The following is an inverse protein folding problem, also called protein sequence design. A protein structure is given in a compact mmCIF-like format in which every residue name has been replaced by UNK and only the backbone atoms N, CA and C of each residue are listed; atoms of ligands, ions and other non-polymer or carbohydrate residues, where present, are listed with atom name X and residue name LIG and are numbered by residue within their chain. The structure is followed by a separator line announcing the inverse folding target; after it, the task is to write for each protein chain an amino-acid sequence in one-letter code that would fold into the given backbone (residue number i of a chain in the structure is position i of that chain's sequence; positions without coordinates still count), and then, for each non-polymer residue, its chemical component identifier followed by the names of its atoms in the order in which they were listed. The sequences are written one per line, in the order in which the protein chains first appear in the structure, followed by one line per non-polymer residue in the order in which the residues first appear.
data_IF_332992667604
#
_entry.id   IF_332992667604
#
_cell.length_a   1.000
_cell.length_b   1.000
_cell.length_c   1.000
_cell.angle_alpha   90.00
_cell.angle_beta   90.00
_cell.angle_gamma   90.00
#
_symmetry.space_group_name_H-M   'P 1'
#
loop_
_entity.id
_entity.type
_entity.pdbx_description
1 polymer ?
#
# COMPACT_ATOMS: atom_id res chain seq x y z
N UNK A 1 -8.49 9.58 17.48
CA UNK A 1 -8.76 10.02 18.52
C UNK A 1 -10.10 9.96 19.14
N UNK A 2 -11.37 10.45 18.38
CA UNK A 2 -12.45 10.60 18.59
C UNK A 2 -13.51 10.22 18.30
N UNK A 3 -12.87 9.01 17.89
CA UNK A 3 -13.25 7.86 17.74
C UNK A 3 -13.45 6.33 19.19
N UNK A 4 -12.18 6.64 19.54
CA UNK A 4 -11.88 6.32 20.77
C UNK A 4 -12.38 6.96 21.90
N UNK A 5 -12.54 7.88 22.09
CA UNK A 5 -13.68 9.03 22.99
C UNK A 5 -14.99 9.46 22.74
N UNK A 6 -15.90 8.61 21.32
CA UNK A 6 -17.19 8.07 21.53
C UNK A 6 -17.26 6.73 21.86
N UNK A 7 -16.36 5.85 21.76
CA UNK A 7 -16.66 4.37 22.24
C UNK A 7 -16.29 4.24 23.77
N UNK A 8 -16.16 5.23 24.47
CA UNK A 8 -16.21 5.29 26.37
C UNK A 8 -14.34 5.26 26.50
N UNK A 9 -13.92 6.07 25.66
CA UNK A 9 -12.23 6.24 25.80
C UNK A 9 -11.31 5.02 25.95
N UNK A 10 -11.86 3.85 26.22
CA UNK A 10 -11.29 2.42 25.83
C UNK A 10 -11.49 1.50 24.58
N UNK A 11 -10.75 0.80 24.05
CA UNK A 11 -11.30 0.34 22.83
C UNK A 11 -10.17 -1.23 22.09
N UNK A 12 -11.02 -1.85 21.85
CA UNK A 12 -9.94 -3.25 21.35
C UNK A 12 -9.21 -2.32 19.66
N UNK A 13 -7.93 -3.23 19.91
CA UNK A 13 -7.09 -3.08 18.99
C UNK A 13 -7.80 -3.37 17.04
N UNK A 14 -8.37 -4.86 17.24
CA UNK A 14 -8.90 -4.78 16.27
C UNK A 14 -10.07 -3.97 15.82
N UNK A 15 -10.78 -4.03 16.70
CA UNK A 15 -12.32 -2.77 16.69
C UNK A 15 -12.12 -1.89 16.24
N UNK A 16 -11.17 -0.89 16.80
CA UNK A 16 -10.42 0.36 16.18
C UNK A 16 -10.35 0.37 14.84
N UNK A 17 -9.66 -1.07 14.33
CA UNK A 17 -9.15 -0.32 13.09
C UNK A 17 -10.32 -0.94 11.99
N UNK A 18 -11.36 -2.08 12.08
CA UNK A 18 -12.76 -2.36 11.64
C UNK A 18 -13.21 -0.55 11.40
N UNK A 19 -13.53 -0.36 12.73
CA UNK A 19 -14.58 1.08 12.89
C UNK A 19 -13.52 2.58 11.92
N UNK A 20 -13.01 2.56 11.70
CA UNK A 20 -11.90 3.48 10.94
C UNK A 20 -12.11 2.78 9.65
N UNK A 21 -12.29 1.99 9.30
CA UNK A 21 -12.43 1.20 8.05
C UNK A 21 -14.11 1.56 7.22
N UNK A 22 -14.63 1.31 8.15
CA UNK A 22 -16.48 1.48 8.12
C UNK A 22 -16.43 3.26 7.86
N UNK A 23 -15.54 3.95 8.47
CA UNK A 23 -15.88 5.23 8.93
C UNK A 23 -15.05 5.62 6.90
N UNK A 24 -13.71 5.40 6.93
CA UNK A 24 -13.05 5.76 5.44
C UNK A 24 -14.01 5.53 3.97
N UNK A 25 -14.88 4.40 4.52
CA UNK A 25 -15.90 3.70 3.08
C UNK A 25 -16.85 5.17 2.87
N UNK A 26 -17.23 5.79 4.09
CA UNK A 26 -17.88 6.52 4.24
C UNK A 26 -17.45 7.99 3.37
N UNK A 27 -16.52 8.06 3.55
CA UNK A 27 -15.58 9.11 3.02
C UNK A 27 -14.82 9.59 1.80
N UNK A 28 -15.25 10.50 1.12
CA UNK A 28 -14.70 10.93 -0.70
C UNK A 28 -13.10 10.91 -0.71
N UNK A 29 -12.58 11.57 0.44
CA UNK A 29 -11.75 12.12 0.74
C UNK A 29 -11.44 11.86 2.46
N UNK A 30 -11.15 9.92 2.73
CA UNK A 30 -10.50 9.81 3.85
C UNK A 30 -9.07 10.21 4.28
N UNK A 31 -9.05 10.26 5.36
CA UNK A 31 -7.49 10.28 6.01
C UNK A 31 -6.80 9.03 5.85
N UNK A 32 -7.12 7.99 6.16
CA UNK A 32 -6.76 6.48 5.68
C UNK A 32 -7.00 6.01 5.16
N UNK A 33 -6.22 4.97 3.80
CA UNK A 33 -6.80 4.00 2.95
C UNK A 33 -6.30 2.62 4.28
N UNK A 34 -7.03 1.77 3.20
CA UNK A 34 -6.71 0.13 3.61
C UNK A 34 -6.47 -1.07 2.37
N UNK A 35 -6.27 -2.03 2.95
CA UNK A 35 -5.96 -3.13 2.58
C UNK A 35 -6.57 -4.28 2.84
N UNK A 36 -6.90 -5.42 2.14
CA UNK A 36 -6.69 -6.98 2.28
C UNK A 36 -5.73 -7.25 3.07
N UNK A 37 -6.33 -7.44 4.72
CA UNK A 37 -4.96 -8.35 5.32
C UNK A 37 -5.73 -9.19 6.93
N UNK A 38 -4.94 -10.22 7.02
CA UNK A 38 -5.31 -11.16 7.93
C UNK A 38 -6.73 -11.31 8.70
N UNK A 39 -7.35 -10.36 9.08
CA UNK A 39 -8.59 -9.84 9.82
C UNK A 39 -9.27 -9.02 9.01
N UNK A 40 -9.97 -8.76 7.74
CA UNK A 40 -9.74 -8.08 7.09
C UNK A 40 -9.03 -6.77 6.25
N UNK A 41 -10.10 -5.34 6.29
CA UNK A 41 -9.46 -3.92 6.08
C UNK A 41 -8.37 -3.70 7.12
N UNK A 42 -7.44 -3.63 6.52
CA UNK A 42 -6.66 -2.72 7.73
C UNK A 42 -5.55 -1.84 7.37
N UNK A 43 -5.14 -0.72 7.45
CA UNK A 43 -4.40 0.52 7.69
C UNK A 43 -2.84 0.44 8.53
N UNK A 44 -1.64 0.12 7.69
CA UNK A 44 -0.85 0.74 8.12
C UNK A 44 -0.32 2.09 8.78
N UNK A 45 -0.76 2.90 8.09
CA UNK A 45 -0.47 4.52 8.20
C UNK A 45 -1.70 4.59 9.47
N UNK A 46 -2.51 4.42 9.76
CA UNK A 46 -3.25 4.75 11.20
C UNK A 46 -3.16 4.09 11.83
N UNK A 47 -1.73 2.62 11.79
CA UNK A 47 -1.50 1.81 12.74
C UNK A 47 -0.04 2.67 13.59
N UNK A 48 0.62 3.34 12.84
CA UNK A 48 1.84 4.35 12.54
C UNK A 48 1.19 5.29 13.51
N UNK A 49 0.14 5.87 13.79
CA UNK A 49 -0.02 6.79 14.45
C UNK A 49 -0.54 7.04 15.22
N UNK A 50 -0.98 5.45 15.53
CA UNK A 50 -1.30 5.43 16.88
C UNK A 50 -0.60 4.47 17.60
N UNK A 51 0.40 3.89 16.84
CA UNK A 51 1.93 3.94 17.69
C UNK A 51 2.29 5.57 18.19
N UNK A 52 2.26 6.06 16.87
CA UNK A 52 2.95 7.92 17.35
C UNK A 52 2.21 8.37 18.85
N UNK A 53 1.17 8.34 18.94
CA UNK A 53 0.30 8.85 19.93
C UNK A 53 0.26 7.96 21.35
N UNK A 54 0.90 6.50 21.73
CA UNK A 54 1.18 5.53 22.42
C UNK A 54 2.68 6.39 23.22
N UNK A 55 3.61 6.56 21.72
CA UNK A 55 5.12 7.15 22.33
C UNK A 55 4.80 8.45 22.63
N UNK A 56 4.01 9.47 22.73
CA UNK A 56 3.50 10.55 23.04
C UNK A 56 2.70 10.98 23.90
N UNK A 57 2.47 9.66 24.97
CA UNK A 57 1.58 9.41 25.62
C UNK A 57 0.29 9.82 25.71
N UNK A 58 -0.32 10.24 24.64
CA UNK A 58 -2.25 9.98 24.67
C UNK A 58 -2.88 9.18 24.81
N UNK A 59 -1.89 7.96 24.19
CA UNK A 59 -2.66 6.75 24.43
C UNK A 59 -1.70 5.64 25.38
N UNK A 60 -2.32 4.88 25.77
CA UNK A 60 -1.62 3.52 26.27
C UNK A 60 -2.21 2.49 25.97
N UNK A 61 -1.65 1.11 26.25
CA UNK A 61 -2.13 -0.11 25.82
C UNK A 61 -2.23 -1.06 26.58
N UNK A 62 -3.13 -1.84 26.57
CA UNK A 62 -2.99 -2.81 27.60
C UNK A 62 -3.30 -4.30 26.85
N UNK A 63 -2.66 -5.19 26.68
CA UNK A 63 -2.94 -6.34 26.19
C UNK A 63 -3.75 -5.84 24.30
N UNK A 64 -4.71 -6.02 24.54
CA UNK A 64 -5.55 -6.14 23.22
C UNK A 64 -6.31 -4.53 23.27
N UNK A 65 -5.77 -3.94 23.67
CA UNK A 65 -7.18 -1.98 24.09
C UNK A 65 -5.89 -1.85 23.94
N UNK A 66 -6.37 -0.62 23.63
CA UNK A 66 -6.26 1.18 23.47
C UNK A 66 -7.08 1.96 24.61
N UNK A 67 -6.62 2.91 25.43
CA UNK A 67 -7.31 3.66 26.50
C UNK A 67 -6.60 5.45 26.28
N UNK A 68 -7.72 5.72 25.99
CA UNK A 68 -7.04 7.53 26.06
C UNK A 68 -6.34 8.24 27.34
N UNK A 69 -5.52 8.64 27.58
CA UNK A 69 -4.94 8.93 28.80
C UNK A 69 -4.96 10.52 28.98
N UNK A 70 -5.34 11.64 28.31
CA UNK A 70 -5.40 12.66 28.11
C UNK A 70 -7.34 13.10 28.32
N UNK A 71 -7.24 14.40 28.97
CA UNK A 71 -8.87 14.95 29.23
C UNK A 71 -9.12 15.51 28.26
N UNK A 72 -8.37 16.08 27.27
CA UNK A 72 -8.79 16.80 25.81
C UNK A 72 -9.72 16.29 24.50
N UNK A 73 -11.21 16.82 24.44
CA UNK A 73 -11.86 16.81 23.94
C UNK A 73 -11.83 16.53 22.39
N UNK A 74 -11.17 15.31 21.47
CA UNK A 74 -10.88 15.63 19.98
C UNK A 74 -11.72 15.37 18.94
N UNK A 75 -12.96 15.24 19.67
CA UNK A 75 -14.66 14.91 18.93
C UNK A 75 -14.44 16.43 18.90
N UNK A 76 -14.75 17.29 19.76
CA UNK A 76 -15.00 18.52 20.24
C UNK A 76 -14.31 19.62 18.52
N UNK A 77 -13.17 19.41 18.20
CA UNK A 77 -11.97 19.69 17.39
C UNK A 77 -12.15 19.79 16.09
N UNK A 78 -13.00 18.91 15.42
CA UNK A 78 -12.85 17.90 13.83
C UNK A 78 -14.21 18.59 13.71
N UNK A 79 -14.14 19.22 12.04
CA UNK A 79 -15.10 19.38 11.53
C UNK A 79 -16.73 19.05 12.03
N UNK A 80 -17.55 19.73 11.40
CA UNK A 80 -19.26 19.32 11.79
C UNK A 80 -19.85 18.40 10.89
N UNK A 81 -19.26 17.84 9.28
CA UNK A 81 -19.55 17.15 8.44
C UNK A 81 -18.95 15.86 8.98
N UNK A 82 -17.37 15.95 9.81
CA UNK A 82 -16.49 14.62 10.62
C UNK A 82 -17.40 14.08 11.68
N UNK A 83 -17.90 15.36 12.70
CA UNK A 83 -18.29 15.42 13.39
C UNK A 83 -20.01 14.22 13.57
N UNK A 84 -20.83 14.31 12.40
CA UNK A 84 -22.39 13.90 12.48
C UNK A 84 -21.69 12.30 11.23
N UNK A 85 -20.47 12.49 10.39
CA UNK A 85 -20.41 10.83 9.99
C UNK A 85 -19.74 10.17 11.28
N UNK A 86 -19.07 10.20 11.87
CA UNK A 86 -18.10 10.04 12.75
C UNK A 86 -19.50 9.50 14.05
N UNK A 87 -20.34 10.17 14.62
CA UNK A 87 -21.58 9.40 15.88
C UNK A 87 -22.01 8.68 14.78
N UNK A 88 -22.44 9.22 13.59
CA UNK A 88 -23.22 7.83 12.98
C UNK A 88 -23.12 6.63 12.77
N UNK A 89 -21.22 6.46 12.42
CA UNK A 89 -20.60 4.73 12.46
C UNK A 89 -20.42 4.63 13.49
N UNK A 90 -20.08 5.11 14.70
CA UNK A 90 -20.24 4.88 16.77
C UNK A 90 -21.75 4.20 16.62
N UNK A 91 -22.60 5.24 15.91
CA UNK A 91 -24.27 4.63 16.87
C UNK A 91 -24.45 2.95 16.12
N UNK A 92 -24.08 3.04 14.69
CA UNK A 92 -24.18 1.84 13.84
C UNK A 92 -23.57 0.60 14.77
N UNK A 93 -22.26 0.93 14.20
CA UNK A 93 -21.38 -0.20 14.54
C UNK A 93 -20.92 -0.25 16.23
N UNK A 94 -20.70 0.83 16.91
CA UNK A 94 -19.73 0.82 18.46
C UNK A 94 -20.09 0.17 19.31
N UNK A 95 -21.50 -0.65 18.84
CA UNK A 95 -22.07 -1.64 19.89
C UNK A 95 -22.10 -3.32 19.71
N UNK A 96 -21.71 -3.52 18.06
CA UNK A 96 -21.53 -4.41 17.69
C UNK A 96 -20.17 -5.41 18.45
N UNK A 97 -20.25 -7.12 18.70
CA UNK A 97 -18.96 -7.61 19.03
C UNK A 97 -18.33 -7.86 18.12
N UNK A 98 -17.31 -7.79 18.14
CA UNK A 98 -15.69 -8.28 17.06
C UNK A 98 -16.59 -9.08 15.88
N UNK A 99 -16.43 -10.13 16.24
CA UNK A 99 -17.48 -11.17 15.47
C UNK A 99 -18.24 -10.31 14.68
N UNK A 100 -19.58 -9.93 15.53
CA UNK A 100 -20.13 -8.94 14.24
C UNK A 100 -19.65 -8.15 13.32
N UNK A 101 -18.60 -6.85 13.74
CA UNK A 101 -18.07 -6.59 13.04
C UNK A 101 -17.19 -6.94 12.56
N UNK A 102 -15.88 -8.07 12.41
CA UNK A 102 -15.83 -8.91 10.67
C UNK A 102 -16.87 -9.58 9.96
N UNK A 103 -17.83 -10.04 10.57
CA UNK A 103 -18.44 -10.77 9.75
C UNK A 103 -19.73 -9.33 9.12
N UNK A 104 -19.93 -8.31 9.51
CA UNK A 104 -19.95 -7.55 9.06
C UNK A 104 -19.55 -6.47 7.96
N UNK A 105 -17.90 -6.52 8.07
CA UNK A 105 -17.37 -5.59 6.90
C UNK A 105 -16.88 -6.74 5.83
N UNK A 106 -16.98 -8.56 5.97
CA UNK A 106 -16.48 -9.43 5.13
C UNK A 106 -17.54 -9.67 4.24
N UNK A 107 -18.76 -9.59 4.54
CA UNK A 107 -20.37 -9.23 3.94
C UNK A 107 -20.15 -8.44 2.76
N UNK A 108 -20.09 -7.14 4.02
CA UNK A 108 -20.22 -5.94 2.29
C UNK A 108 -19.30 -5.29 1.79
N UNK A 109 -17.93 -6.01 2.07
CA UNK A 109 -16.47 -5.27 1.34
C UNK A 109 -15.79 -6.88 1.53
N UNK A 110 -16.13 -7.92 0.74
CA UNK A 110 -15.43 -9.08 0.56
C UNK A 110 -14.28 -9.23 -0.11
N UNK A 111 -13.93 -7.81 -0.74
CA UNK A 111 -12.09 -7.91 -1.12
C UNK A 111 -11.02 -7.36 -0.23
N UNK A 112 -11.69 -6.75 0.97
CA UNK A 112 -10.65 -7.07 1.94
C UNK A 112 -10.87 -8.03 2.79
N UNK A 113 -11.47 -9.11 2.42
CA UNK A 113 -11.26 -10.39 3.71
C UNK A 113 -10.74 -11.15 2.65
N UNK A 114 -10.11 -10.99 1.06
CA UNK A 114 -9.63 -12.09 0.74
C UNK A 114 -8.09 -12.67 1.11
N UNK A 115 -6.94 -12.35 2.22
CA UNK A 115 -6.21 -12.69 2.73
C UNK A 115 -6.22 -12.72 4.38
N UNK A 116 -7.88 -13.05 4.30
CA UNK A 116 -7.87 -13.35 5.94
C UNK A 116 -8.12 -14.77 6.31
N UNK A 117 -7.06 -14.81 7.85
CA UNK A 117 -6.87 -16.02 8.56
C UNK A 117 -8.33 -17.05 8.53
N UNK A 118 -9.36 -16.12 8.69
CA UNK A 118 -10.69 -16.70 9.29
C UNK A 118 -11.60 -16.75 8.58
N UNK A 119 -11.86 -16.20 7.49
CA UNK A 119 -12.44 -15.69 6.65
C UNK A 119 -13.44 -17.52 6.09
N UNK A 120 -12.95 -17.90 6.00
CA UNK A 120 -13.80 -19.43 5.64
C UNK A 120 -14.59 -19.88 7.38
N UNK A 121 -13.78 -19.61 8.38
CA UNK A 121 -14.40 -19.95 9.51
C UNK A 121 -15.74 -18.78 9.75
N UNK A 122 -15.95 -17.52 9.34
CA UNK A 122 -16.61 -16.61 9.62
C UNK A 122 -17.71 -16.44 9.08
N UNK A 123 -17.31 -17.24 7.66
CA UNK A 123 -18.43 -16.95 6.51
C UNK A 123 -18.59 -18.14 5.66
N UNK A 124 -18.99 -19.66 6.30
CA UNK A 124 -19.12 -20.86 5.76
C UNK A 124 -19.39 -21.04 4.20
N UNK A 125 -19.53 -21.94 3.49
CA UNK A 125 -20.36 -22.17 2.66
C UNK A 125 -20.55 -20.88 1.48
N UNK A 126 -21.93 -20.61 0.92
CA UNK A 126 -21.74 -19.91 -0.09
C UNK A 126 -21.64 -18.49 0.52
N UNK A 127 -20.96 -18.02 1.61
CA UNK A 127 -21.12 -16.72 2.11
C UNK A 127 -19.33 -16.82 1.56
N UNK A 128 -18.49 -17.81 1.90
CA UNK A 128 -17.37 -17.61 1.77
C UNK A 128 -17.10 -17.95 0.09
N UNK A 129 -17.80 -18.47 -0.76
CA UNK A 129 -17.83 -17.79 -2.66
C UNK A 129 -17.91 -16.72 -2.59
N UNK A 130 -18.36 -15.51 -1.71
CA UNK A 130 -18.14 -14.31 -2.59
C UNK A 130 -16.81 -13.54 -2.49
N UNK A 131 -16.40 -13.94 -1.13
CA UNK A 131 -14.65 -13.70 -0.54
C UNK A 131 -13.94 -14.32 -2.11
N UNK A 132 -14.02 -15.81 -2.38
CA UNK A 132 -13.16 -15.58 -3.09
C UNK A 132 -13.70 -15.54 -4.48
N UNK A 133 -14.88 -15.00 -4.94
CA UNK A 133 -14.91 -14.07 -6.41
C UNK A 133 -14.33 -12.73 -6.18
N UNK A 134 -14.10 -12.09 -5.08
CA UNK A 134 -13.50 -10.70 -4.88
C UNK A 134 -11.75 -10.96 -4.71
N UNK A 135 -11.43 -12.28 -5.23
CA UNK A 135 -10.05 -12.23 -5.65
C UNK A 135 -10.12 -11.86 -6.90
N UNK A 136 -8.89 -10.96 -7.19
CA UNK A 136 -8.62 -10.73 -8.35
C UNK A 136 -8.58 -11.17 -9.78
N UNK A 137 -9.21 -11.33 -10.92
CA UNK A 137 -8.75 -12.70 -11.31
C UNK A 137 -7.58 -11.68 -12.18
N UNK A 138 -6.24 -12.77 -12.36
CA UNK A 138 -5.64 -12.20 -13.15
C UNK A 138 -4.79 -13.21 -14.35
N UNK A 139 -4.13 -12.47 -15.34
CA UNK A 139 -4.06 -13.35 -16.30
C UNK A 139 -3.00 -13.10 -17.15
N UNK A 140 -1.91 -13.66 -17.89
CA UNK A 140 -0.81 -13.64 -18.49
C UNK A 140 0.71 -12.86 -17.53
N UNK A 141 1.37 -12.62 -18.26
CA UNK A 141 2.93 -12.70 -17.52
C UNK A 141 2.91 -10.89 -17.98
N UNK A 142 3.08 -9.94 -17.12
CA UNK A 142 2.76 -8.84 -17.02
C UNK A 142 4.23 -8.19 -16.35
N UNK A 143 5.06 -7.05 -16.81
CA UNK A 143 5.61 -6.37 -16.26
C UNK A 143 5.15 -4.90 -15.88
N UNK A 144 5.17 -4.61 -14.76
CA UNK A 144 4.12 -3.26 -13.70
C UNK A 144 5.38 -2.30 -14.02
N UNK A 145 5.20 -0.83 -13.90
CA UNK A 145 5.87 -0.21 -13.48
C UNK A 145 5.01 0.78 -12.43
N UNK A 146 5.43 1.15 -11.38
CA UNK A 146 4.77 2.16 -10.44
C UNK A 146 5.86 3.19 -9.80
N UNK A 147 4.80 3.99 -9.33
CA UNK A 147 5.63 5.69 -8.91
C UNK A 147 4.74 5.58 -7.58
N UNK A 148 5.27 6.20 -6.39
CA UNK A 148 4.67 5.92 -5.32
C UNK A 148 4.23 7.40 -4.61
N UNK A 149 4.87 8.55 -5.43
CA UNK A 149 4.80 9.90 -5.26
C UNK A 149 2.91 10.52 -5.18
N UNK A 150 2.60 10.98 -4.69
CA UNK A 150 0.96 11.32 -4.78
C UNK A 150 0.21 10.65 -3.97
N UNK A 151 0.85 8.99 -3.95
CA UNK A 151 -0.46 8.18 -3.35
C UNK A 151 0.43 7.55 -1.67
N UNK A 152 -0.46 7.27 -1.09
CA UNK A 152 -0.30 6.54 0.17
C UNK A 152 0.24 5.07 -0.16
N UNK A 153 0.58 4.43 1.52
CA UNK A 153 1.53 3.21 1.20
C UNK A 153 0.14 2.39 1.00
N UNK A 154 -1.11 2.10 1.52
CA UNK A 154 -2.00 1.57 0.83
C UNK A 154 -2.84 1.39 -0.36
N UNK A 155 -2.73 2.87 -0.78
CA UNK A 155 -3.06 3.11 -2.72
C UNK A 155 -1.77 1.99 -3.09
N UNK A 156 -0.99 2.20 -2.33
CA UNK A 156 0.07 1.70 -3.78
C UNK A 156 -0.01 0.10 -3.44
N UNK A 157 0.11 0.06 -2.53
CA UNK A 157 -0.18 -1.52 -2.09
C UNK A 157 -1.48 -2.24 -2.80
N UNK A 158 -2.19 -1.66 -2.51
CA UNK A 158 -3.81 -2.25 -3.31
C UNK A 158 -3.42 -2.23 -4.82
N UNK A 159 -3.07 -1.20 -5.37
CA UNK A 159 -2.28 -1.21 -7.33
C UNK A 159 -1.78 -2.39 -6.99
N UNK A 160 -1.03 -2.90 -6.61
CA UNK A 160 0.14 -4.04 -6.97
C UNK A 160 -0.89 -5.34 -6.12
N UNK A 161 -1.84 -5.55 -5.45
CA UNK A 161 -2.56 -6.71 -5.08
C UNK A 161 -3.54 -6.76 -6.33
N UNK A 162 -4.33 -5.60 -6.84
CA UNK A 162 -5.58 -5.54 -7.92
C UNK A 162 -5.01 -6.15 -8.73
N UNK A 163 -3.61 -6.08 -9.42
CA UNK A 163 -3.28 -6.36 -10.18
C UNK A 163 -2.02 -8.24 -10.15
N UNK A 164 -2.21 -8.08 -8.86
CA UNK A 164 -2.03 -9.52 -8.38
C UNK A 164 -0.40 -9.74 -8.73
N UNK A 165 0.21 -8.52 -8.60
CA UNK A 165 1.71 -8.77 -8.66
C UNK A 165 2.44 -9.30 -7.48
N UNK A 166 3.52 -10.22 -7.69
CA UNK A 166 3.81 -11.42 -7.08
C UNK A 166 5.37 -10.91 -6.50
N UNK A 167 6.38 -9.98 -7.03
CA UNK A 167 7.65 -9.35 -6.77
C UNK A 167 7.80 -8.14 -7.34
N UNK A 168 7.73 -7.54 -6.38
CA UNK A 168 8.65 -6.08 -6.15
C UNK A 168 9.91 -5.80 -6.37
N UNK A 169 10.43 -4.94 -7.61
CA UNK A 169 11.89 -4.82 -8.16
C UNK A 169 11.88 -3.00 -7.86
N UNK A 170 12.73 -3.23 -6.57
CA UNK A 170 12.93 -2.04 -6.21
C UNK A 170 14.03 -1.75 -7.56
N UNK A 171 14.03 -0.45 -8.27
CA UNK A 171 15.17 0.04 -8.95
C UNK A 171 15.90 0.95 -8.81
N UNK A 172 15.39 1.77 -7.54
CA UNK A 172 16.19 3.08 -7.21
C UNK A 172 17.22 3.17 -6.59
N UNK A 173 18.38 3.71 -7.12
CA UNK A 173 19.91 3.30 -6.55
C UNK A 173 19.59 4.07 -4.94
N UNK A 174 19.24 4.91 -4.37
CA UNK A 174 18.98 4.41 -2.99
C UNK A 174 17.48 4.90 -2.80
N UNK A 175 16.90 3.67 -1.93
CA UNK A 175 15.77 3.43 -1.60
C UNK A 175 15.55 4.18 -0.45
N UNK A 176 15.88 5.41 -0.26
CA UNK A 176 15.56 5.91 0.97
C UNK A 176 14.46 7.06 0.75
N UNK A 177 13.48 7.26 1.31
CA UNK A 177 11.90 7.86 1.30
C UNK A 177 11.94 8.60 2.79
N UNK A 178 11.52 9.86 2.76
CA UNK A 178 10.49 10.61 3.99
C UNK A 178 9.29 10.18 3.97
N UNK A 179 8.90 9.51 2.52
CA UNK A 179 7.36 8.91 3.04
C UNK A 179 6.65 7.47 3.53
N UNK A 180 6.07 7.97 4.41
CA UNK A 180 5.74 6.70 5.30
C UNK A 180 5.49 5.40 4.20
N UNK A 181 6.52 4.14 5.12
CA UNK A 181 6.29 2.81 4.16
C UNK A 181 7.03 2.92 2.66
N UNK A 182 8.15 3.93 2.42
CA UNK A 182 8.59 4.00 1.46
C UNK A 182 10.33 3.52 1.28
N UNK A 183 10.76 3.89 2.52
CA UNK A 183 11.87 3.37 2.73
C UNK A 183 12.62 1.70 2.65
N UNK A 184 13.83 1.13 2.03
CA UNK A 184 14.13 -0.09 1.92
C UNK A 184 13.05 -1.49 2.60
N UNK A 185 13.75 -0.83 3.95
CA UNK A 185 13.25 -1.77 5.22
C UNK A 185 11.53 -2.15 5.11
N UNK A 186 11.00 -0.88 5.41
CA UNK A 186 9.70 -0.57 5.88
C UNK A 186 8.56 -1.11 4.72
N UNK A 187 9.27 -1.00 3.20
CA UNK A 187 8.69 -1.31 2.03
C UNK A 187 8.69 -3.08 1.75
N UNK A 188 9.56 -3.37 1.79
CA UNK A 188 9.78 -4.62 1.61
C UNK A 188 9.22 -5.35 2.93
N UNK A 189 8.81 -5.17 3.99
CA UNK A 189 8.39 -5.24 5.30
C UNK A 189 6.54 -5.43 5.26
N UNK A 190 6.46 -4.28 4.33
CA UNK A 190 5.05 -4.15 3.52
C UNK A 190 4.30 -5.10 2.97
N UNK A 191 5.44 -5.11 1.87
CA UNK A 191 4.83 -6.06 0.42
C UNK A 191 5.24 -7.46 1.26
N UNK A 192 5.68 -8.18 2.00
CA UNK A 192 6.08 -9.04 2.91
C UNK A 192 4.47 -9.27 3.79
N UNK A 193 4.07 -8.60 4.28
CA UNK A 193 2.82 -8.44 5.34
C UNK A 193 1.39 -8.90 3.85
N UNK A 194 1.40 -8.40 2.69
CA UNK A 194 0.43 -8.91 1.97
C UNK A 194 1.03 -10.24 0.25
N UNK A 195 2.12 -10.65 1.17
CA UNK A 195 2.40 -11.92 0.31
C UNK A 195 2.78 -11.29 -1.07
N UNK A 196 3.84 -10.57 -1.49
CA UNK A 196 4.17 -9.98 -2.35
C UNK A 196 6.13 -9.65 -2.05
N UNK A 197 6.62 -10.45 -2.91
CA UNK A 197 8.14 -10.72 -3.00
C UNK A 197 9.23 -8.94 -2.96
N UNK A 198 10.19 -8.86 -2.35
CA UNK A 198 10.94 -7.71 -2.59
C UNK A 198 12.27 -8.16 -3.28
N UNK A 199 12.53 -7.37 -3.77
CA UNK A 199 14.25 -7.59 -4.89
C UNK A 199 14.93 -6.03 -4.77
N UNK A 200 16.14 -5.90 -4.51
CA UNK A 200 16.66 -4.10 -4.46
C UNK A 200 17.59 -4.29 -5.46
N UNK A 201 17.31 -4.01 -6.63
CA UNK A 201 18.62 -4.07 -8.14
C UNK A 201 19.40 -2.42 -8.14
N UNK A 202 19.76 -2.12 -7.31
CA UNK A 202 20.41 -0.36 -7.24
C UNK A 202 21.28 -0.31 -8.47
N UNK A 203 22.05 -1.41 -9.31
CA UNK A 203 22.42 -1.11 -10.23
C UNK A 203 21.87 -0.88 -11.76
N UNK A 204 20.54 -0.36 -11.46
CA UNK A 204 19.66 -0.24 -12.83
C UNK A 204 19.30 1.20 -12.16
N UNK A 205 19.30 1.95 -11.59
CA UNK A 205 19.15 3.14 -10.43
C UNK A 205 19.95 4.30 -10.98
N UNK A 206 19.44 5.48 -10.97
CA UNK A 206 20.41 6.41 -11.42
C UNK A 206 20.85 6.89 -9.77
N UNK A 207 21.73 7.51 -10.09
CA UNK A 207 22.72 7.90 -8.91
C UNK A 207 22.16 9.66 -8.60
N UNK A 208 21.74 9.42 -7.14
CA UNK A 208 21.49 11.39 -6.99
C UNK A 208 22.06 12.26 -7.24
N UNK A 209 23.47 12.17 -7.64
CA UNK A 209 24.41 13.08 -7.31
C UNK A 209 23.92 13.53 -8.91
N UNK A 210 23.43 12.53 -10.11
CA UNK A 210 22.71 13.31 -10.73
C UNK A 210 21.48 13.89 -11.62
N UNK A 211 20.31 13.58 -10.01
CA UNK A 211 19.19 14.25 -10.10
C UNK A 211 19.02 15.50 -9.12
N UNK A 212 20.14 16.09 -8.66
CA UNK A 212 19.96 17.60 -8.78
C UNK A 212 19.92 18.35 -9.32
N UNK A 213 18.82 19.14 -8.87
CA UNK A 213 18.86 20.89 -9.42
C UNK A 213 18.31 20.19 -11.13
N UNK A 214 17.44 19.51 -11.40
CA UNK A 214 16.75 19.26 -12.36
C UNK A 214 15.13 20.85 -12.50
N UNK A 215 15.29 21.45 -13.40
CA UNK A 215 14.71 22.43 -13.11
C UNK A 215 13.36 22.59 -14.79
N UNK A 216 14.18 22.42 -15.75
CA UNK A 216 14.00 22.29 -17.28
C UNK A 216 13.85 21.14 -17.57
N UNK A 217 12.50 21.02 -18.95
CA UNK A 217 12.42 19.61 -19.39
C UNK A 217 13.51 19.37 -20.26
N UNK A 218 14.68 19.84 -20.79
CA UNK A 218 16.32 19.93 -21.05
C UNK A 218 17.25 19.07 -20.22
N UNK A 219 16.72 19.57 -19.01
CA UNK A 219 17.54 18.94 -17.92
C UNK A 219 17.51 17.10 -17.77
N UNK A 220 15.88 16.87 -18.02
CA UNK A 220 15.42 15.86 -17.89
C UNK A 220 15.63 14.64 -19.29
N UNK A 221 16.13 15.48 -20.17
CA UNK A 221 16.00 15.17 -21.49
C UNK A 221 17.78 14.67 -21.79
N UNK A 222 18.25 15.62 -21.04
CA UNK A 222 20.04 15.18 -20.78
C UNK A 222 20.16 14.31 -19.79
N UNK A 223 19.29 14.31 -18.81
CA UNK A 223 19.63 13.35 -17.83
C UNK A 223 19.59 11.86 -18.13
N UNK A 224 17.88 11.76 -19.11
CA UNK A 224 18.04 9.92 -19.53
C UNK A 224 18.98 10.01 -20.77
N UNK A 225 19.00 10.58 -21.74
CA UNK A 225 20.24 10.24 -22.81
C UNK A 225 21.24 9.94 -22.07
N UNK A 226 22.11 10.71 -21.02
CA UNK A 226 23.21 10.01 -20.48
C UNK A 226 23.00 8.25 -19.94
N UNK A 227 21.75 8.71 -19.09
CA UNK A 227 21.25 7.28 -18.40
C UNK A 227 21.26 6.03 -19.50
N UNK A 228 21.03 6.03 -21.06
CA UNK A 228 20.79 5.27 -21.74
C UNK A 228 22.24 5.21 -22.34
N UNK A 229 22.86 5.76 -22.38
CA UNK A 229 23.88 5.97 -22.87
C UNK A 229 25.30 5.17 -22.12
N UNK A 230 25.03 5.23 -20.12
CA UNK A 230 25.73 4.68 -19.29
C UNK A 230 25.47 3.24 -19.00
N UNK A 231 24.29 4.64 -17.68
CA UNK A 231 23.69 2.92 -16.92
C UNK A 231 23.28 1.80 -17.48
N UNK A 232 22.39 2.43 -18.95
CA UNK A 232 21.56 0.81 -19.25
C UNK A 232 22.09 0.07 -20.35
N UNK A 233 23.31 0.16 -20.92
CA UNK A 233 24.26 -0.12 -21.65
C UNK A 233 25.44 -1.07 -20.40
N UNK A 234 25.63 -0.30 -19.42
CA UNK A 234 26.67 -1.25 -18.10
C UNK A 234 25.59 -2.31 -17.50
N UNK A 235 24.38 -2.09 -18.00
CA UNK A 235 23.93 -3.09 -17.01
C UNK A 235 23.12 -3.89 -17.45
N UNK A 236 23.06 -4.18 -18.87
CA UNK A 236 22.31 -5.42 -19.44
C UNK A 236 22.20 -6.76 -19.02
N UNK A 237 23.05 -6.96 -17.67
CA UNK A 237 23.19 -8.76 -17.02
C UNK A 237 21.90 -8.26 -16.04
N UNK A 238 22.16 -7.10 -15.42
CA UNK A 238 20.66 -6.85 -14.31
C UNK A 238 19.00 -6.47 -15.48
N UNK A 239 19.16 -6.56 -16.19
CA UNK A 239 18.04 -6.28 -17.06
C UNK A 239 18.10 -7.58 -17.34
N UNK A 240 18.65 -8.80 -17.99
CA UNK A 240 18.77 -10.06 -17.74
C UNK A 240 18.07 -10.67 -17.21
N UNK A 241 18.53 -10.47 -15.81
CA UNK A 241 17.95 -10.94 -14.34
C UNK A 241 16.47 -10.50 -14.26
N UNK A 242 16.21 -9.31 -14.45
CA UNK A 242 14.99 -8.60 -14.51
C UNK A 242 13.86 -9.80 -15.47
N UNK A 243 13.96 -9.64 -16.60
CA UNK A 243 13.29 -10.86 -17.15
C UNK A 243 13.08 -12.15 -16.50
N UNK A 244 14.32 -12.63 -16.17
CA UNK A 244 14.42 -14.08 -15.60
C UNK A 244 13.49 -14.04 -14.62
N UNK A 245 13.35 -12.94 -13.31
CA UNK A 245 12.82 -12.82 -12.50
C UNK A 245 11.00 -12.47 -12.97
N UNK A 246 10.80 -12.02 -14.42
CA UNK A 246 9.47 -12.00 -15.07
C UNK A 246 8.92 -13.25 -15.26
N UNK A 247 9.82 -14.03 -15.94
CA UNK A 247 9.18 -15.59 -16.25
C UNK A 247 9.28 -16.29 -15.04
N UNK A 248 10.03 -16.24 -14.30
CA UNK A 248 9.74 -16.72 -12.88
C UNK A 248 8.59 -16.45 -12.31
N UNK A 249 8.20 -14.81 -11.64
CA UNK A 249 7.46 -14.54 -11.01
C UNK A 249 6.29 -14.76 -11.54
N UNK A 250 5.99 -14.54 -13.08
CA UNK A 250 4.69 -13.82 -14.00
C UNK A 250 4.60 -12.45 -14.18
N UNK A 251 4.42 -12.28 -12.63
CA UNK A 251 3.94 -10.60 -12.45
C UNK A 251 4.67 -9.50 -11.79
N UNK A 252 5.78 -9.12 -11.98
CA UNK A 252 6.40 -8.12 -11.38
C UNK A 252 6.30 -6.62 -11.32
N UNK A 253 6.54 -5.64 -10.33
CA UNK A 253 6.41 -4.26 -10.81
C UNK A 253 7.93 -3.76 -10.73
N UNK A 254 8.58 -2.75 -11.68
CA UNK A 254 9.58 -2.16 -11.32
C UNK A 254 8.92 -0.52 -10.31
N UNK A 255 9.31 -0.30 -9.45
CA UNK A 255 9.15 1.10 -8.22
C UNK A 255 10.24 1.60 -8.71
N UNK A 256 9.50 2.85 -9.12
CA UNK A 256 10.70 4.09 -8.39
C UNK A 256 9.52 5.58 -7.47
N UNK A 257 9.85 6.68 -7.26
CA UNK A 257 9.51 7.75 -6.59
C UNK A 257 8.22 8.45 -7.90
N UNK A 258 8.71 8.59 -8.84
CA UNK A 258 7.98 9.80 -9.80
C UNK A 258 6.40 9.12 -10.08
N UNK A 259 5.56 10.08 -9.97
CA UNK A 259 4.06 9.53 -10.62
C UNK A 259 3.77 9.09 -12.19
N UNK A 260 4.48 10.38 -12.45
CA UNK A 260 4.63 10.15 -14.55
C UNK A 260 5.75 9.40 -14.33
N UNK A 261 5.12 8.49 -15.59
CA UNK A 261 6.00 7.25 -15.97
C UNK A 261 6.95 8.24 -17.08
N UNK A 262 6.24 9.18 -17.71
CA UNK A 262 7.27 9.66 -18.94
C UNK A 262 8.40 10.56 -18.12
N UNK A 263 8.41 11.06 -17.34
CA UNK A 263 9.29 11.59 -16.41
C UNK A 263 9.84 10.56 -15.21
N UNK A 264 10.15 9.24 -15.53
CA UNK A 264 11.03 8.46 -15.04
C UNK A 264 12.02 7.81 -15.62
N UNK A 265 13.01 7.34 -14.67
CA UNK A 265 13.99 6.12 -15.22
C UNK A 265 13.61 5.02 -15.70
N UNK A 266 12.61 4.62 -14.67
CA UNK A 266 11.81 2.94 -14.70
C UNK A 266 11.08 2.76 -16.15
N UNK A 267 11.02 3.91 -16.94
CA UNK A 267 10.44 3.69 -18.16
C UNK A 267 11.66 3.67 -19.34
N UNK A 268 12.62 4.27 -19.23
CA UNK A 268 13.43 3.79 -20.33
C UNK A 268 14.28 2.34 -19.62
N UNK A 269 14.48 1.93 -18.57
CA UNK A 269 14.35 0.85 -18.22
C UNK A 269 13.62 -0.65 -18.60
N UNK A 270 12.47 -0.34 -18.37
CA UNK A 270 11.55 -1.42 -18.96
C UNK A 270 11.31 -1.30 -20.39
N UNK A 271 11.49 -0.38 -21.18
CA UNK A 271 11.94 -0.29 -22.35
C UNK A 271 13.59 -1.12 -23.07
N UNK A 272 14.05 -0.73 -22.15
CA UNK A 272 15.60 -1.39 -22.78
C UNK A 272 15.18 -2.99 -22.05
N UNK A 273 14.69 -3.14 -21.22
CA UNK A 273 13.79 -4.84 -21.05
C UNK A 273 13.43 -5.84 -22.28
N UNK A 274 12.09 -4.48 -22.79
CA UNK A 274 11.54 -4.68 -23.90
C UNK A 274 11.80 -5.07 -24.84
N UNK A 275 13.55 -4.63 -25.14
CA UNK A 275 13.99 -4.91 -26.78
C UNK A 275 15.32 -5.43 -26.51
N UNK A 276 14.83 -6.81 -25.08
CA UNK A 276 16.22 -7.83 -25.24
C UNK A 276 15.10 -8.71 -26.15
N UNK A 277 16.34 -10.14 -26.80
CA UNK A 277 15.89 -10.87 -27.61
C UNK A 277 14.47 -11.90 -27.23
N UNK A 278 14.75 -12.36 -25.99
CA UNK A 278 13.33 -13.13 -25.31
C UNK A 278 12.74 -12.26 -24.40
N UNK A 279 12.18 -11.10 -25.15
CA UNK A 279 11.22 -10.65 -24.75
C UNK A 279 9.83 -10.87 -25.11
N UNK A 280 8.79 -11.39 -24.60
CA UNK A 280 7.50 -11.66 -25.58
C UNK A 280 5.83 -11.41 -24.50
N UNK A 281 6.05 -10.34 -23.69
CA UNK A 281 5.16 -10.13 -22.40
C UNK A 281 5.05 -9.04 -22.82
N UNK A 282 4.05 -8.85 -22.04
CA UNK A 282 3.36 -7.14 -22.02
C UNK A 282 3.77 -6.23 -20.36
N UNK A 283 4.01 -4.99 -20.74
CA UNK A 283 4.38 -3.89 -20.41
C UNK A 283 3.41 -3.31 -19.86
N UNK A 284 2.92 -2.66 -18.58
CA UNK A 284 1.98 -1.56 -18.22
C UNK A 284 2.25 -0.84 -17.12
N UNK A 285 1.49 0.79 -17.18
CA UNK A 285 1.88 1.33 -15.85
C UNK A 285 0.83 0.76 -15.07
N UNK A 286 1.26 1.22 -13.79
CA UNK A 286 -0.33 1.01 -12.79
C UNK A 286 -0.19 2.84 -11.99
#
# INVERSE_FOLDING_TARGET
MSIIELLGGTVDKLRLQKILFLYSQRKSSAEYDFIPYKYGGYSFTAHADINAMLRSGILSEAGVQYSKKDTISYFSQIKEKDKALITSVVSEYGKMSNKALLRHTYLNFPFYAIRSDIAQDMLPGKLYQRIENAVPTVHGIIMFTIGYEGISLEKYLLKLIENGVKLLVDVRRNPLSMKFGFSKSLLQRYCHCVGIDYIHLPEVGIASEYRRNLESKEDYEHLFAFYRETTLNETRQTQIQILELLKKYQRIALTCFEADACRCHRSHLAEAIKNLPDFEYSVKHL
#
